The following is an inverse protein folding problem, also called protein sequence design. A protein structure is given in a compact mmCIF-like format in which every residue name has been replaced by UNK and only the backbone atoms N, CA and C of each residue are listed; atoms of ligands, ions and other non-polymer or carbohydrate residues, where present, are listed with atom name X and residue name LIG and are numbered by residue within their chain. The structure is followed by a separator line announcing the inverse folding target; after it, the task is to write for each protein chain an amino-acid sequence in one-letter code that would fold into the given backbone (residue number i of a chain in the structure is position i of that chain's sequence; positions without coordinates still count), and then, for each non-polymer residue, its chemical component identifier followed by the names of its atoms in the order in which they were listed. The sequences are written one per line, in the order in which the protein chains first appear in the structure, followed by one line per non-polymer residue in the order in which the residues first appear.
data_IF_966738148191
#
_entry.id   IF_966738148191
#
_cell.length_a   1.000
_cell.length_b   1.000
_cell.length_c   1.000
_cell.angle_alpha   90.00
_cell.angle_beta   90.00
_cell.angle_gamma   90.00
#
_symmetry.space_group_name_H-M   'P 1'
#
loop_
_entity.id
_entity.type
_entity.pdbx_description
1 polymer ?
#
# COMPACT_ATOMS: atom_id res chain seq x y z
N UNK A 1 -12.80 -9.72 -19.40
CA UNK A 1 -11.49 -9.70 -18.38
C UNK A 1 -10.99 -8.65 -18.01
N UNK A 2 -10.96 -7.26 -18.41
CA UNK A 2 -10.73 -5.72 -18.11
C UNK A 2 -11.53 -5.65 -16.99
N UNK A 3 -12.82 -6.01 -17.09
CA UNK A 3 -13.35 -5.40 -15.74
C UNK A 3 -13.09 -5.83 -14.15
N UNK A 4 -12.83 -7.62 -14.82
CA UNK A 4 -12.52 -7.88 -13.22
C UNK A 4 -10.92 -7.89 -12.70
N UNK A 5 -10.12 -7.46 -13.84
CA UNK A 5 -8.84 -6.72 -13.32
C UNK A 5 -8.88 -5.28 -12.86
N UNK A 6 -9.75 -4.39 -12.80
CA UNK A 6 -10.23 -3.37 -12.35
C UNK A 6 -10.80 -2.98 -11.12
N UNK A 7 -11.79 -4.10 -11.05
CA UNK A 7 -12.41 -4.86 -9.66
C UNK A 7 -11.34 -4.92 -8.46
N UNK A 8 -10.62 -6.34 -8.82
CA UNK A 8 -9.89 -6.27 -8.29
C UNK A 8 -8.09 -5.33 -7.68
N UNK A 9 -8.20 -4.41 -9.27
CA UNK A 9 -7.35 -3.42 -8.36
C UNK A 9 -8.36 -2.14 -7.68
N UNK A 10 -9.27 -1.90 -7.45
CA UNK A 10 -9.90 -1.05 -6.68
C UNK A 10 -10.15 -1.89 -5.29
N UNK A 11 -10.29 -3.12 -5.18
CA UNK A 11 -10.36 -4.27 -3.76
C UNK A 11 -9.14 -3.88 -3.39
N UNK A 12 -7.71 -4.05 -3.98
CA UNK A 12 -6.71 -4.46 -3.88
C UNK A 12 -5.57 -3.05 -2.97
N UNK A 13 -6.31 -2.14 -3.70
CA UNK A 13 -5.67 -0.59 -3.41
C UNK A 13 -6.84 -0.33 -1.43
N UNK A 14 -7.70 -0.54 -1.43
CA UNK A 14 -8.91 -0.55 -0.79
C UNK A 14 -8.41 -1.50 0.66
N UNK A 15 -8.08 -2.88 0.44
CA UNK A 15 -7.34 -3.97 1.44
C UNK A 15 -6.24 -3.22 1.95
N UNK A 16 -5.03 -2.90 0.96
CA UNK A 16 -3.89 -2.27 1.58
C UNK A 16 -4.09 -1.07 2.45
N UNK A 17 -5.27 -0.31 1.83
CA UNK A 17 -5.27 0.51 2.87
C UNK A 17 -5.71 0.24 4.61
N UNK A 18 -6.67 -0.31 3.91
CA UNK A 18 -7.39 -0.81 5.22
C UNK A 18 -6.14 -1.77 6.04
N UNK A 19 -5.20 -2.46 5.65
CA UNK A 19 -4.38 -3.29 6.18
C UNK A 19 -3.65 -2.27 7.25
N UNK A 20 -3.06 -1.02 6.58
CA UNK A 20 -1.81 -0.23 7.22
C UNK A 20 -2.58 0.51 8.38
N UNK A 21 -3.99 1.10 8.12
CA UNK A 21 -4.64 1.71 9.31
C UNK A 21 -5.27 0.72 10.25
N UNK A 22 -5.55 -0.38 9.91
CA UNK A 22 -5.94 -1.53 10.99
C UNK A 22 -5.41 -2.14 12.02
N UNK A 23 -3.95 -2.40 11.25
CA UNK A 23 -2.43 -2.96 11.80
C UNK A 23 -2.32 -1.63 12.77
N UNK A 24 -2.02 -0.57 12.39
CA UNK A 24 -1.60 0.52 13.42
C UNK A 24 -2.15 0.84 13.89
N UNK A 25 -3.91 0.67 14.20
CA UNK A 25 -4.42 1.11 15.40
C UNK A 25 -4.23 0.10 15.97
N UNK A 26 -4.22 -1.29 15.75
CA UNK A 26 -4.24 -2.63 16.65
C UNK A 26 -3.22 -2.83 17.59
N UNK A 27 -1.84 -2.32 16.80
CA UNK A 27 -0.45 -2.05 17.15
C UNK A 27 -0.67 -1.30 18.53
N UNK A 28 -1.46 -0.39 18.31
CA UNK A 28 -1.20 0.71 19.43
C UNK A 28 -2.50 0.78 20.56
N UNK A 29 -2.87 -0.32 20.36
CA UNK A 29 -3.62 -0.75 21.39
C UNK A 29 -4.62 0.73 21.37
N UNK A 30 -5.12 1.06 20.47
CA UNK A 30 -6.67 2.47 20.62
C UNK A 30 -7.74 1.62 21.07
N UNK A 31 -8.59 2.53 21.74
CA UNK A 31 -9.56 1.61 22.31
C UNK A 31 -10.49 1.54 21.45
N UNK A 32 -11.37 0.75 21.40
CA UNK A 32 -11.95 -0.30 20.39
C UNK A 32 -13.50 1.22 20.08
N UNK A 33 -13.57 2.22 20.81
CA UNK A 33 -14.53 3.33 20.27
C UNK A 33 -14.02 4.37 19.52
N UNK A 34 -12.49 4.77 19.74
CA UNK A 34 -11.44 5.36 18.92
C UNK A 34 -11.25 4.72 17.13
N UNK A 35 -11.13 3.47 17.77
CA UNK A 35 -10.66 3.11 16.80
C UNK A 35 -12.15 2.73 15.35
N UNK A 36 -13.09 2.49 16.05
CA UNK A 36 -14.25 2.57 15.48
C UNK A 36 -14.63 4.02 14.63
N UNK A 37 -14.19 4.88 15.13
CA UNK A 37 -14.28 6.33 14.62
C UNK A 37 -13.28 6.89 13.51
N UNK A 38 -12.08 6.45 13.86
CA UNK A 38 -11.84 6.57 12.57
C UNK A 38 -11.50 5.53 11.57
N UNK A 39 -12.72 4.48 11.43
CA UNK A 39 -13.05 3.48 10.74
C UNK A 39 -14.22 3.98 9.91
N UNK A 40 -15.14 4.89 10.60
CA UNK A 40 -16.50 5.57 10.35
C UNK A 40 -15.70 7.02 9.65
N UNK A 41 -14.96 7.34 10.32
CA UNK A 41 -14.52 8.99 9.61
C UNK A 41 -13.47 8.64 8.18
N UNK A 42 -12.86 7.22 7.78
CA UNK A 42 -12.73 7.28 6.86
C UNK A 42 -13.50 6.78 5.39
N UNK A 43 -14.35 5.68 6.42
CA UNK A 43 -15.55 5.63 5.20
C UNK A 43 -16.34 6.67 4.97
N UNK A 44 -16.77 7.41 5.73
CA UNK A 44 -17.25 8.78 5.53
C UNK A 44 -16.48 9.64 4.60
N UNK A 45 -15.37 9.79 4.81
CA UNK A 45 -14.61 10.39 4.04
C UNK A 45 -14.39 10.42 2.43
N UNK A 46 -14.78 8.77 2.15
CA UNK A 46 -14.78 8.57 0.97
C UNK A 46 -16.10 8.66 0.29
N UNK A 47 -17.06 8.42 1.10
CA UNK A 47 -18.61 9.25 0.57
C UNK A 47 -18.21 10.49 0.29
N UNK A 48 -18.20 11.54 0.93
CA UNK A 48 -17.75 12.81 0.79
C UNK A 48 -16.68 13.46 -0.34
N UNK A 49 -16.22 12.67 -0.26
CA UNK A 49 -14.58 13.21 -1.32
C UNK A 49 -15.44 12.55 -2.80
N UNK A 50 -16.02 11.17 -2.64
CA UNK A 50 -16.53 10.83 -4.19
C UNK A 50 -17.27 11.65 -4.43
N UNK A 51 -18.23 11.96 -3.79
CA UNK A 51 -19.56 13.55 -4.20
C UNK A 51 -18.91 14.52 -4.77
N UNK A 52 -18.03 15.32 -3.84
CA UNK A 52 -17.26 15.95 -4.23
C UNK A 52 -16.01 16.65 -5.28
N UNK A 53 -15.43 15.11 -5.38
CA UNK A 53 -14.82 14.89 -6.40
C UNK A 53 -15.02 14.87 -7.92
N UNK A 54 -16.46 14.63 -8.05
CA UNK A 54 -16.91 15.29 -9.29
C UNK A 54 -16.63 15.98 -9.66
N UNK A 55 -16.72 17.25 -9.06
CA UNK A 55 -16.50 18.49 -10.05
C UNK A 55 -14.98 19.35 -9.55
N UNK A 56 -13.97 18.30 -8.93
CA UNK A 56 -12.47 19.13 -8.75
C UNK A 56 -11.62 17.74 -9.32
N UNK A 57 -11.86 16.89 -9.66
CA UNK A 57 -10.92 15.44 -10.57
C UNK A 57 -9.63 16.12 -10.84
N UNK A 58 -9.34 17.06 -12.00
CA UNK A 58 -8.17 17.30 -12.22
C UNK A 58 -7.20 18.07 -11.50
N UNK A 59 -7.58 18.61 -10.57
CA UNK A 59 -6.71 19.11 -8.81
C UNK A 59 -6.32 17.97 -8.79
N UNK A 60 -6.87 17.13 -8.14
CA UNK A 60 -6.40 15.64 -6.70
C UNK A 60 -5.70 15.07 -8.22
N UNK A 61 -5.84 14.89 -9.49
CA UNK A 61 -4.94 14.16 -10.39
C UNK A 61 -3.22 14.74 -10.42
N UNK A 62 -3.11 16.30 -10.56
CA UNK A 62 -1.79 17.02 -10.74
C UNK A 62 -1.05 17.03 -9.36
N UNK A 63 -1.75 16.87 -8.38
CA UNK A 63 -1.80 17.13 -7.14
C UNK A 63 -0.96 15.33 -6.68
N UNK A 64 -1.59 14.29 -6.68
CA UNK A 64 -0.92 13.31 -6.61
C UNK A 64 -0.26 12.31 -7.63
N UNK A 65 -0.17 13.09 -8.61
CA UNK A 65 0.75 12.43 -10.01
C UNK A 65 2.61 13.84 -9.83
N UNK A 66 2.33 14.81 -9.62
CA UNK A 66 3.47 15.46 -9.60
C UNK A 66 4.84 15.36 -9.01
N UNK A 67 3.97 15.47 -7.64
CA UNK A 67 4.22 15.48 -6.23
C UNK A 67 4.39 14.89 -5.18
N UNK A 68 4.04 13.13 -5.59
CA UNK A 68 3.89 11.70 -5.48
C UNK A 68 4.86 11.42 -4.95
N UNK A 69 6.24 11.49 -5.52
CA UNK A 69 7.35 10.78 -5.23
C UNK A 69 8.07 11.97 -4.12
N UNK A 70 7.93 13.08 -4.03
CA UNK A 70 8.08 13.98 -2.73
C UNK A 70 7.53 14.33 -1.74
N UNK A 71 6.07 13.74 -1.52
CA UNK A 71 5.52 13.57 -0.67
C UNK A 71 5.51 12.07 -0.19
N UNK A 72 6.04 11.02 -1.16
CA UNK A 72 6.42 9.90 -0.26
C UNK A 72 7.36 9.50 0.56
N UNK A 73 8.27 10.39 -0.15
CA UNK A 73 9.86 10.60 0.77
C UNK A 73 10.09 10.92 1.93
N UNK A 74 9.00 12.48 1.94
CA UNK A 74 9.39 13.26 3.39
C UNK A 74 8.39 12.25 4.13
N UNK A 75 7.39 11.42 3.83
CA UNK A 75 6.66 10.55 4.79
C UNK A 75 7.57 9.43 4.68
N UNK A 76 8.01 8.57 4.54
CA UNK A 76 8.54 7.59 4.53
C UNK A 76 9.67 8.16 5.66
N UNK A 77 10.18 9.45 5.75
CA UNK A 77 11.66 9.86 6.81
C UNK A 77 10.76 9.61 7.71
N UNK A 78 9.45 10.72 8.12
CA UNK A 78 8.76 11.06 8.93
C UNK A 78 8.36 9.88 9.38
N UNK A 79 7.46 8.89 9.16
CA UNK A 79 7.22 7.54 10.02
C UNK A 79 8.21 7.09 10.53
N UNK A 80 9.41 6.95 9.47
CA UNK A 80 10.52 5.81 10.00
C UNK A 80 11.24 6.93 11.14
N UNK A 81 11.40 7.85 11.17
CA UNK A 81 12.15 8.35 12.45
C UNK A 81 11.09 8.31 13.39
N UNK A 82 9.38 8.77 13.61
CA UNK A 82 8.59 8.05 14.66
C UNK A 82 8.58 6.98 15.03
N UNK A 83 8.85 6.11 13.84
CA UNK A 83 9.21 4.17 14.34
C UNK A 83 10.22 4.02 15.57
N UNK A 84 11.18 5.05 15.01
CA UNK A 84 12.82 4.69 15.53
C UNK A 84 12.50 5.66 16.99
N UNK A 85 11.97 6.67 17.27
CA UNK A 85 11.57 7.31 18.65
C UNK A 85 10.56 6.70 19.09
N UNK A 86 9.70 5.79 18.76
CA UNK A 86 8.66 5.09 19.54
C UNK A 86 9.17 4.00 20.36
N UNK A 87 10.18 3.15 19.47
CA UNK A 87 11.02 2.23 20.13
C UNK A 87 12.41 2.41 21.04
N UNK A 88 12.82 3.75 20.68
CA UNK A 88 13.95 3.69 21.34
C UNK A 88 12.85 4.35 22.90
N UNK A 89 11.75 5.41 23.01
CA UNK A 89 11.66 5.56 24.10
C UNK A 89 11.11 4.98 24.96
N UNK A 90 10.63 2.99 24.18
CA UNK A 90 9.52 2.43 25.13
C UNK A 90 11.01 1.65 25.87
N UNK A 91 12.36 1.44 25.21
CA UNK A 91 13.27 0.97 25.84
C UNK A 91 14.15 1.70 26.49
N UNK A 92 14.23 2.77 26.81
CA UNK A 92 14.68 3.94 27.99
C UNK A 92 14.30 3.99 28.97
N UNK A 93 12.91 4.29 28.64
CA UNK A 93 11.82 5.17 29.59
C UNK A 93 10.77 4.36 29.99
N UNK A 94 10.39 3.31 29.03
CA UNK A 94 9.41 2.69 29.30
C UNK A 94 7.84 3.48 29.30
N UNK A 95 8.06 4.36 28.67
CA UNK A 95 6.73 5.26 28.43
C UNK A 95 5.62 5.09 27.43
N UNK A 96 5.05 4.51 27.32
CA UNK A 96 3.68 4.24 26.74
C UNK A 96 3.69 5.79 25.24
N UNK A 97 4.46 5.74 24.50
CA UNK A 97 3.91 6.86 23.80
C UNK A 97 3.33 6.04 22.10
N UNK A 98 2.43 4.95 21.88
CA UNK A 98 2.30 4.45 20.84
C UNK A 98 1.33 5.02 20.75
N UNK A 99 -0.33 5.62 21.31
CA UNK A 99 -1.34 6.21 20.54
C UNK A 99 -0.92 7.34 19.67
N UNK A 100 0.13 8.48 20.42
CA UNK A 100 0.79 8.70 20.24
C UNK A 100 1.34 9.03 18.61
N UNK A 101 2.08 8.33 18.38
CA UNK A 101 3.25 7.61 17.60
C UNK A 101 1.89 7.54 16.30
N UNK A 102 0.79 6.35 16.55
CA UNK A 102 0.11 6.08 15.65
C UNK A 102 -0.58 7.54 14.88
N UNK A 103 -1.07 8.26 15.62
CA UNK A 103 -1.41 9.35 15.03
C UNK A 103 -0.18 9.70 13.99
N UNK A 104 0.95 9.30 13.50
CA UNK A 104 1.86 10.22 12.72
C UNK A 104 1.96 9.06 11.43
N UNK A 105 1.17 7.99 11.75
CA UNK A 105 0.85 6.63 10.69
C UNK A 105 -0.39 6.84 9.77
N UNK A 106 -1.50 7.79 10.90
CA UNK A 106 -2.51 7.87 10.33
C UNK A 106 -2.29 9.29 9.72
N UNK A 107 -1.72 10.05 9.62
CA UNK A 107 -1.61 11.36 8.78
C UNK A 107 -0.96 11.31 7.82
N UNK A 108 -0.18 10.42 7.48
CA UNK A 108 -0.11 9.65 5.67
C UNK A 108 -1.35 9.21 4.88
N UNK A 109 -2.09 9.02 5.06
CA UNK A 109 -3.10 8.36 4.91
C UNK A 109 -3.95 9.16 3.55
N UNK A 110 -4.18 10.70 3.91
CA UNK A 110 -4.76 11.24 3.01
C UNK A 110 -4.08 10.60 1.11
N UNK A 111 -2.74 10.80 1.10
CA UNK A 111 -2.31 10.31 0.04
C UNK A 111 -3.05 8.91 -1.10
N UNK A 112 -3.09 7.83 0.27
CA UNK A 112 -3.63 6.39 -0.15
C UNK A 112 -5.09 6.96 -0.18
N UNK A 113 -5.73 7.44 0.37
CA UNK A 113 -6.95 8.17 0.05
C UNK A 113 -7.53 8.52 -1.29
N UNK A 114 -6.62 9.53 -2.00
CA UNK A 114 -6.87 10.25 -2.80
C UNK A 114 -6.46 8.84 -4.06
N UNK A 115 -5.52 8.48 -3.96
CA UNK A 115 -5.44 7.23 -5.06
C UNK A 115 -6.34 6.07 -4.55
N UNK A 116 -7.03 5.71 -4.02
CA UNK A 116 -8.49 4.76 -3.95
C UNK A 116 -9.70 6.00 -4.09
N UNK A 117 -9.86 7.11 -4.36
CA UNK A 117 -10.27 7.81 -5.16
C UNK A 117 -10.17 8.28 -6.48
N UNK A 118 -9.14 8.45 -6.79
CA UNK A 118 -8.96 8.55 -8.88
C UNK A 118 -9.07 6.82 -9.14
N UNK A 119 -8.95 5.88 -8.59
CA UNK A 119 -9.37 4.54 -9.05
C UNK A 119 -10.75 4.63 -9.37
N UNK A 120 -11.42 4.89 -8.01
CA UNK A 120 -12.69 4.97 -7.94
C UNK A 120 -13.94 5.71 -9.04
N UNK A 121 -13.01 6.60 -9.39
CA UNK A 121 -13.48 8.04 -10.68
C UNK A 121 -13.36 7.29 -12.11
N UNK A 122 -11.68 7.14 -12.13
CA UNK A 122 -11.34 6.46 -13.70
C UNK A 122 -12.63 5.19 -13.71
N UNK A 123 -13.06 4.10 -12.99
CA UNK A 123 -13.56 3.51 -12.87
C UNK A 123 -14.91 3.51 -12.99
N UNK A 124 -15.74 4.45 -12.62
CA UNK A 124 -16.85 4.45 -12.90
C UNK A 124 -17.79 4.81 -14.18
N UNK A 125 -17.18 5.15 -15.20
CA UNK A 125 -17.26 5.14 -16.94
C UNK A 125 -17.28 3.70 -17.22
N UNK A 126 -16.20 3.05 -16.83
CA UNK A 126 -16.01 1.31 -16.95
C UNK A 126 -17.41 0.59 -16.64
N UNK A 127 -17.88 0.60 -15.44
CA UNK A 127 -18.47 -0.03 -14.75
C UNK A 127 -20.13 0.02 -15.19
N UNK A 128 -20.66 1.46 -15.55
CA UNK A 128 -21.69 1.92 -16.25
C UNK A 128 -22.41 2.54 -15.02
N UNK A 129 -21.82 2.78 -13.93
CA UNK A 129 -22.42 3.22 -12.19
C UNK A 129 -21.30 4.68 -11.87
N UNK A 130 -22.71 5.23 -11.33
CA UNK A 130 -22.18 6.04 -10.94
C UNK A 130 -21.20 6.75 -9.87
N UNK A 131 -20.42 7.33 -9.78
CA UNK A 131 -19.24 7.06 -8.50
C UNK A 131 -19.52 6.93 -7.45
N UNK A 132 -20.75 7.47 -7.17
CA UNK A 132 -21.41 8.05 -5.80
C UNK A 132 -21.51 5.80 -5.15
N UNK A 133 -22.00 5.65 -6.41
CA UNK A 133 -22.71 3.90 -5.90
C UNK A 133 -21.18 3.20 -5.26
N UNK A 134 -20.21 3.43 -6.26
CA UNK A 134 -19.27 2.64 -6.14
C UNK A 134 -18.47 2.81 -4.97
N UNK A 135 -18.21 4.62 -4.77
CA UNK A 135 -17.51 5.06 -3.41
C UNK A 135 -18.69 4.06 -2.14
N UNK A 136 -19.95 4.31 -1.92
CA UNK A 136 -20.18 3.50 -1.19
C UNK A 136 -20.29 2.43 -0.39
N UNK A 137 -20.21 1.55 -1.46
CA UNK A 137 -19.64 0.28 -1.77
C UNK A 137 -18.13 0.19 -0.84
N UNK A 138 -17.62 1.10 -1.90
CA UNK A 138 -15.82 0.88 -1.06
C UNK A 138 -15.76 1.71 0.00
N UNK A 139 -16.58 2.79 0.60
CA UNK A 139 -16.72 3.33 1.76
C UNK A 139 -16.90 1.89 2.90
N UNK A 140 -18.39 1.03 2.90
CA UNK A 140 -18.95 -0.24 3.54
C UNK A 140 -17.49 -0.75 3.47
N UNK A 141 -16.86 -1.42 2.42
CA UNK A 141 -15.92 -2.44 2.39
C UNK A 141 -14.46 -1.39 3.49
N UNK A 142 -14.00 -0.58 2.74
CA UNK A 142 -13.27 0.01 3.71
C UNK A 142 -13.50 -0.16 5.43
N UNK A 143 -14.61 0.79 5.77
CA UNK A 143 -14.73 0.57 7.47
C UNK A 143 -14.62 -1.02 7.71
N UNK A 144 -15.33 -1.76 7.00
CA UNK A 144 -15.22 -3.49 7.55
C UNK A 144 -13.56 -3.73 7.31
N UNK A 145 -12.95 -4.09 6.68
CA UNK A 145 -11.65 -4.30 6.39
C UNK A 145 -10.80 -3.73 7.45
N UNK A 146 -10.99 -2.35 8.10
CA UNK A 146 -9.94 -1.72 8.93
C UNK A 146 -10.12 -2.49 10.20
N UNK A 147 -11.76 -2.63 10.80
CA UNK A 147 -12.38 -3.46 11.60
C UNK A 147 -11.69 -5.04 11.82
N UNK A 148 -11.62 -5.63 11.02
CA UNK A 148 -10.96 -6.74 10.57
C UNK A 148 -9.50 -6.74 11.06
N UNK A 149 -8.56 -6.18 10.32
CA UNK A 149 -7.38 -6.04 10.42
C UNK A 149 -6.83 -5.61 11.71
N UNK A 150 -7.71 -4.51 12.71
CA UNK A 150 -7.81 -4.05 13.54
C UNK A 150 -7.97 -5.52 14.75
N UNK A 151 -8.73 -6.06 15.03
CA UNK A 151 -9.27 -7.46 15.29
C UNK A 151 -7.50 -8.37 15.31
N UNK A 152 -7.59 -8.46 13.76
CA UNK A 152 -6.07 -9.39 13.62
C UNK A 152 -5.22 -9.21 14.16
N UNK A 153 -4.65 -7.77 14.14
CA UNK A 153 -3.47 -6.87 14.93
C UNK A 153 -3.46 -7.42 16.08
N UNK A 154 -4.65 -7.91 16.92
CA UNK A 154 -4.80 -7.68 18.42
C UNK A 154 -4.30 -9.15 18.59
N UNK A 155 -4.47 -10.07 17.86
CA UNK A 155 -4.37 -11.39 17.75
C UNK A 155 -2.78 -11.63 17.39
N UNK A 156 -2.89 -11.11 16.75
CA UNK A 156 -0.78 -11.15 16.42
C UNK A 156 0.07 -10.36 17.32
N UNK A 157 -0.44 -8.87 18.23
CA UNK A 157 0.32 -8.66 19.11
C UNK A 157 0.11 -9.90 20.43
N UNK A 158 -0.73 -10.75 21.26
CA UNK A 158 -1.03 -11.21 21.68
C UNK A 158 -0.38 -12.95 21.65
N UNK A 159 -0.19 -13.28 20.11
CA UNK A 159 1.21 -14.26 19.68
C UNK A 159 2.57 -14.10 19.72
N UNK A 160 2.89 -12.85 19.50
CA UNK A 160 4.30 -12.48 19.79
C UNK A 160 4.50 -12.08 20.93
N UNK A 161 3.86 -11.88 21.98
CA UNK A 161 4.29 -11.26 23.36
C UNK A 161 4.95 -10.61 23.72
N UNK A 162 5.08 -9.67 22.90
CA UNK A 162 5.90 -8.04 22.58
C UNK A 162 5.08 -7.20 22.62
N UNK A 163 5.26 -5.98 23.43
CA UNK A 163 4.87 -4.93 24.04
C UNK A 163 4.67 -4.16 22.92
N UNK A 164 2.99 -3.97 22.61
CA UNK A 164 2.70 -2.79 21.93
C UNK A 164 3.33 -1.94 20.93
N UNK A 165 4.08 -1.25 21.99
CA UNK A 165 4.77 0.25 21.27
C UNK A 165 5.90 -0.20 20.53
N UNK A 166 6.30 -1.58 20.71
CA UNK A 166 8.22 -2.19 20.12
C UNK A 166 7.82 -2.80 18.92
N UNK A 167 6.00 -3.55 18.65
CA UNK A 167 5.50 -4.08 17.45
C UNK A 167 4.89 -3.28 16.73
N UNK A 168 4.18 -1.82 17.32
CA UNK A 168 4.00 -0.85 16.95
C UNK A 168 5.08 0.17 15.79
N UNK A 169 6.47 0.31 16.36
CA UNK A 169 7.46 0.83 15.99
C UNK A 169 8.23 0.18 15.06
N UNK A 170 8.26 -1.11 15.25
CA UNK A 170 9.05 -2.21 14.02
C UNK A 170 8.13 -2.09 12.54
N UNK A 171 6.89 -2.20 12.67
CA UNK A 171 5.49 -1.72 12.02
C UNK A 171 5.77 -0.52 10.98
N UNK A 172 5.93 -0.05 11.84
CA UNK A 172 6.30 2.06 11.35
C UNK A 172 7.52 2.42 10.55
N UNK A 173 8.78 1.32 11.39
CA UNK A 173 9.86 1.31 10.53
C UNK A 173 9.97 0.51 8.97
N UNK A 174 8.98 -0.58 9.09
CA UNK A 174 8.84 -1.59 7.81
C UNK A 174 8.05 -0.62 7.04
N UNK A 175 6.92 0.37 7.31
CA UNK A 175 6.17 0.87 6.72
C UNK A 175 6.87 2.08 5.99
N UNK A 176 7.73 2.93 6.63
CA UNK A 176 9.06 3.77 6.44
C UNK A 176 9.16 3.61 5.43
N UNK A 177 10.29 2.54 5.03
CA UNK A 177 10.99 1.83 4.48
C UNK A 177 10.10 1.53 3.06
N UNK A 178 9.14 0.95 3.15
CA UNK A 178 8.46 0.64 2.03
C UNK A 178 7.88 2.38 1.20
N UNK A 179 7.71 3.05 1.77
CA UNK A 179 7.30 4.44 1.34
C UNK A 179 8.53 4.95 0.64
N UNK A 180 9.72 4.61 1.24
CA UNK A 180 11.16 5.19 0.21
C UNK A 180 11.57 4.38 -0.78
N UNK A 181 11.00 3.30 -0.80
CA UNK A 181 11.54 2.44 -1.90
C UNK A 181 10.28 2.39 -3.13
N UNK A 182 8.85 2.95 -2.34
CA UNK A 182 8.02 3.52 -3.37
C UNK A 182 8.48 4.57 -3.99
N UNK A 183 9.07 5.64 -3.20
CA UNK A 183 9.41 6.72 -3.67
C UNK A 183 10.42 6.89 -4.91
N UNK A 184 11.15 6.04 -4.68
CA UNK A 184 12.37 5.52 -5.69
C UNK A 184 11.55 4.94 -6.96
N UNK A 185 11.10 3.69 -6.72
CA UNK A 185 10.54 2.92 -7.59
C UNK A 185 9.57 3.38 -8.87
N UNK A 186 8.34 4.74 -7.80
CA UNK A 186 7.08 4.69 -8.79
C UNK A 186 7.68 5.77 -10.13
N UNK A 187 8.62 6.79 -9.88
CA UNK A 187 9.24 7.96 -10.96
C UNK A 187 9.51 6.62 -11.95
N UNK A 188 10.18 5.85 -11.91
CA UNK A 188 11.07 5.35 -12.93
C UNK A 188 10.48 3.75 -13.58
N UNK A 189 9.44 3.84 -12.88
CA UNK A 189 7.93 2.43 -13.62
C UNK A 189 7.44 4.08 -14.19
N UNK A 190 7.10 5.36 -14.54
CA UNK A 190 5.99 6.10 -14.81
C UNK A 190 7.18 6.28 -16.12
N UNK A 191 8.52 6.35 -16.01
CA UNK A 191 9.43 7.00 -17.31
C UNK A 191 9.40 6.25 -18.23
N UNK A 192 9.09 4.50 -17.50
CA UNK A 192 9.64 3.28 -18.57
C UNK A 192 8.01 2.92 -19.29
N UNK A 193 7.22 3.95 -18.45
CA UNK A 193 5.87 3.07 -19.16
C UNK A 193 5.42 4.22 -20.21
N UNK A 194 6.24 5.44 -19.58
CA UNK A 194 5.78 7.03 -20.88
C UNK A 194 6.37 6.78 -21.85
N UNK A 195 7.58 5.59 -22.09
CA UNK A 195 8.34 5.20 -22.99
C UNK A 195 7.33 5.01 -24.10
N UNK A 196 7.72 5.72 -25.43
CA UNK A 196 6.54 4.52 -26.65
C UNK A 196 7.00 2.64 -26.95
N UNK A 197 6.33 1.98 -25.87
CA UNK A 197 6.86 0.78 -26.52
C UNK A 197 6.72 0.83 -27.74
N UNK A 198 8.16 0.94 -28.75
CA UNK A 198 8.07 0.68 -30.01
C UNK A 198 7.49 -0.34 -30.60
N UNK A 199 6.70 -0.05 -31.51
CA UNK A 199 5.64 -1.37 -32.18
C UNK A 199 6.42 -2.39 -32.26
N UNK A 200 5.84 -3.31 -31.21
CA UNK A 200 6.66 -4.60 -31.32
C UNK A 200 6.20 -5.35 -32.75
N UNK A 201 7.03 -4.85 -33.56
CA UNK A 201 7.23 -5.88 -34.35
C UNK A 201 7.35 -7.27 -34.10
N UNK A 202 6.52 -8.10 -33.99
CA UNK A 202 6.69 -9.44 -33.46
C UNK A 202 7.98 -9.88 -34.57
N UNK A 203 9.29 -9.90 -33.77
CA UNK A 203 10.17 -10.32 -34.36
C UNK A 203 10.00 -11.94 -34.74
N UNK A 204 10.62 -12.25 -36.11
CA UNK A 204 10.29 -13.54 -36.67
C UNK A 204 10.68 -14.92 -35.83
N UNK A 205 9.61 -15.52 -36.29
CA UNK A 205 10.02 -17.27 -35.43
C UNK A 205 11.41 -17.43 -34.87
N UNK A 206 12.61 -16.97 -35.96
CA UNK A 206 14.17 -17.55 -35.21
C UNK A 206 14.29 -16.50 -33.84
N UNK A 207 13.58 -14.93 -33.70
CA UNK A 207 14.00 -14.06 -32.67
C UNK A 207 13.40 -14.96 -31.13
N UNK A 208 12.16 -15.14 -31.76
CA UNK A 208 11.64 -16.01 -30.17
C UNK A 208 12.25 -17.18 -30.21
N UNK A 209 12.78 -18.46 -30.88
CA UNK A 209 13.59 -19.60 -31.04
C UNK A 209 14.94 -19.05 -29.91
N UNK A 210 15.68 -18.35 -30.75
CA UNK A 210 16.54 -17.41 -30.04
C UNK A 210 16.82 -17.22 -28.24
N UNK A 211 15.88 -16.51 -27.99
CA UNK A 211 15.10 -16.01 -26.55
C UNK A 211 14.46 -17.52 -25.80
N UNK A 212 14.06 -18.04 -26.40
CA UNK A 212 13.98 -19.75 -25.77
C UNK A 212 15.07 -20.32 -25.34
N UNK A 213 15.87 -20.52 -26.30
CA UNK A 213 17.49 -21.33 -26.03
C UNK A 213 17.97 -20.37 -24.61
N UNK A 214 18.18 -18.88 -24.61
CA UNK A 214 18.60 -18.02 -23.90
C UNK A 214 18.42 -18.62 -23.18
N UNK A 215 17.21 -18.58 -22.05
CA UNK A 215 16.32 -19.01 -20.85
C UNK A 215 16.77 -20.20 -20.51
N UNK A 216 16.52 -21.31 -21.59
CA UNK A 216 17.25 -22.84 -21.15
C UNK A 216 18.99 -22.70 -21.15
N UNK A 217 19.23 -22.09 -21.77
CA UNK A 217 21.27 -22.14 -21.95
C UNK A 217 21.12 -21.64 -19.56
N UNK A 218 20.23 -20.42 -19.57
CA UNK A 218 20.83 -19.93 -18.25
C UNK A 218 20.36 -20.74 -17.01
N UNK A 219 19.00 -21.32 -17.58
CA UNK A 219 18.22 -22.26 -16.72
C UNK A 219 19.13 -23.56 -16.36
N UNK A 220 19.59 -24.25 -17.46
CA UNK A 220 20.59 -25.35 -17.59
C UNK A 220 22.00 -24.91 -16.66
N UNK A 221 22.65 -23.73 -17.10
CA UNK A 221 23.94 -23.00 -16.71
C UNK A 221 23.89 -22.84 -15.17
N UNK A 222 22.79 -22.43 -14.93
CA UNK A 222 22.51 -22.41 -13.01
C UNK A 222 21.80 -23.87 -12.64
N UNK A 223 21.33 -24.38 -12.60
CA UNK A 223 21.06 -26.05 -12.55
C UNK A 223 22.49 -26.82 -12.17
N UNK A 224 23.58 -26.61 -13.38
CA UNK A 224 24.56 -27.22 -13.07
C UNK A 224 25.59 -26.47 -11.97
N UNK A 225 25.93 -25.37 -12.51
CA UNK A 225 26.69 -24.10 -10.78
C UNK A 225 26.03 -25.00 -9.45
N UNK A 226 24.81 -25.02 -9.67
CA UNK A 226 24.25 -25.04 -8.10
C UNK A 226 24.04 -26.53 -7.76
N UNK A 227 24.27 -27.53 -8.56
CA UNK A 227 24.71 -29.12 -8.32
C UNK A 227 25.63 -28.87 -7.82
N UNK A 228 27.09 -28.31 -8.23
CA UNK A 228 28.29 -28.16 -7.78
C UNK A 228 28.65 -27.19 -6.73
N UNK A 229 28.01 -26.50 -5.53
CA UNK A 229 27.69 -25.36 -5.27
C UNK A 229 27.22 -25.86 -3.86
N UNK A 230 26.33 -25.91 -3.95
CA UNK A 230 25.10 -26.40 -2.80
C UNK A 230 25.09 -27.60 -1.77
N UNK A 231 25.52 -27.34 -0.78
CA UNK A 231 25.17 -27.96 0.71
C UNK A 231 23.84 -28.23 1.49
N UNK A 232 22.82 -28.01 0.21
CA UNK A 232 21.06 -28.07 0.82
C UNK A 232 20.70 -28.56 0.11
N UNK A 233 20.84 -29.40 -0.91
CA UNK A 233 20.15 -31.08 -1.52
C UNK A 233 21.00 -31.74 -1.07
N UNK A 234 21.54 -32.20 -0.46
CA UNK A 234 21.99 -33.67 0.51
C UNK A 234 21.30 -33.87 1.48
#
# INVERSE_FOLDING_TARGET
MWEILWQMGILSAILFFAFKIGMAMGFANLSKKVAAGIAIGYGLGILILTRVAAEYTDYLYTLMYDYNSVIFLIMGVVILYAGWHTVKEWKIHQKNHASATCMAMIAPCPCCFGAVLAVIILMSPVIGASSFVIGQYSAVALSVLIGVFYLFSNTIVRFIKQPFPLVLGNFMMFMGFYFLASAIVIPNIATVLSSEMSPMTIPSITTIVYAILGVVIILVSGFYINKKTSTLLQ
#
